data_IF_762361610081
#
_entry.id   IF_762361610081
#
_cell.length_a   1.000
_cell.length_b   1.000
_cell.length_c   1.000
_cell.angle_alpha   90.00
_cell.angle_beta   90.00
_cell.angle_gamma   90.00
#
_symmetry.space_group_name_H-M   'P 1'
#
loop_
_entity.id
_entity.type
_entity.pdbx_description
1 polymer ?
#
# COMPACT_ATOMS: atom_id res chain seq x y z
N UNK A 1 17.78 23.90 12.37
CA UNK A 1 18.35 26.29 11.74
C UNK A 1 18.35 25.70 10.25
N UNK A 2 17.24 26.04 9.50
CA UNK A 2 16.68 26.38 8.39
C UNK A 2 17.86 27.16 7.34
N UNK A 3 19.09 27.17 6.67
CA UNK A 3 19.65 27.92 6.08
C UNK A 3 19.64 28.03 4.48
N UNK A 4 18.58 28.33 3.88
CA UNK A 4 18.18 27.95 2.81
C UNK A 4 19.20 29.33 1.83
N UNK A 5 20.14 28.48 1.34
CA UNK A 5 20.76 29.46 0.63
C UNK A 5 20.25 29.97 -0.75
N UNK A 6 19.62 30.84 -1.05
CA UNK A 6 19.76 31.40 -2.15
C UNK A 6 20.89 32.29 -3.32
N UNK A 7 21.33 31.65 -4.11
CA UNK A 7 22.15 32.56 -5.26
C UNK A 7 21.32 32.42 -6.31
N UNK A 8 21.24 34.30 -6.06
CA UNK A 8 20.48 35.08 -6.90
C UNK A 8 22.05 35.13 -8.06
N UNK A 9 21.74 34.22 -9.43
CA UNK A 9 22.92 34.14 -10.42
C UNK A 9 21.69 34.90 -11.58
N UNK A 10 21.77 36.04 -11.98
CA UNK A 10 21.06 36.50 -13.61
C UNK A 10 21.59 35.17 -14.55
N UNK A 11 21.96 34.42 -14.80
CA UNK A 11 22.70 33.81 -15.84
C UNK A 11 22.79 32.18 -15.63
N UNK A 12 21.90 31.77 -16.35
CA UNK A 12 22.02 30.27 -16.64
C UNK A 12 23.17 29.30 -16.22
N UNK A 13 23.41 28.58 -15.53
CA UNK A 13 24.91 27.96 -15.25
C UNK A 13 25.10 27.03 -16.72
N UNK A 14 23.85 26.53 -16.86
CA UNK A 14 23.98 25.50 -18.18
C UNK A 14 25.05 26.17 -19.81
N UNK A 15 24.44 27.68 -19.81
CA UNK A 15 25.18 28.41 -20.92
C UNK A 15 26.60 29.31 -20.36
N UNK A 16 27.01 29.03 -19.33
CA UNK A 16 28.12 29.91 -18.74
C UNK A 16 29.51 29.68 -19.41
N UNK A 17 29.51 28.44 -20.60
CA UNK A 17 30.73 28.22 -20.95
C UNK A 17 30.32 28.84 -22.56
N UNK A 18 29.52 29.57 -22.65
CA UNK A 18 29.17 30.11 -24.22
C UNK A 18 29.33 31.30 -24.00
N UNK A 19 29.37 32.13 -22.88
CA UNK A 19 29.85 33.53 -22.02
C UNK A 19 31.38 33.37 -22.55
N UNK A 20 32.00 34.65 -23.48
CA UNK A 20 32.83 34.66 -23.67
C UNK A 20 33.96 35.34 -22.57
N UNK A 21 34.75 34.42 -22.27
CA UNK A 21 35.42 34.36 -20.87
C UNK A 21 36.40 35.41 -21.51
N UNK A 22 36.78 36.01 -22.79
CA UNK A 22 37.85 37.23 -22.76
C UNK A 22 37.28 38.22 -22.25
N UNK A 23 36.46 39.06 -22.41
CA UNK A 23 35.56 40.25 -21.70
C UNK A 23 35.12 40.12 -20.42
N UNK A 24 34.97 39.36 -19.45
CA UNK A 24 34.80 39.27 -18.80
C UNK A 24 34.94 39.09 -17.02
N UNK A 25 36.04 38.29 -17.52
CA UNK A 25 37.37 38.02 -16.87
C UNK A 25 38.06 38.71 -15.21
N UNK A 26 37.50 40.12 -15.42
CA UNK A 26 38.11 40.96 -14.51
C UNK A 26 36.77 41.53 -13.78
N UNK A 27 35.84 41.14 -14.27
CA UNK A 27 34.70 41.37 -13.29
C UNK A 27 34.58 40.66 -12.09
N UNK A 28 34.45 40.72 -10.78
CA UNK A 28 34.35 40.07 -9.26
C UNK A 28 33.13 39.42 -9.65
N UNK A 29 31.82 39.94 -9.97
CA UNK A 29 30.46 39.27 -9.57
C UNK A 29 30.68 38.09 -10.80
N UNK A 30 30.54 38.54 -11.90
CA UNK A 30 30.70 37.26 -13.00
C UNK A 30 31.68 36.08 -12.40
N UNK A 31 32.90 36.53 -11.83
CA UNK A 31 33.64 35.15 -11.05
C UNK A 31 32.87 34.44 -10.05
N UNK A 32 32.07 35.43 -8.81
CA UNK A 32 31.22 34.77 -7.91
C UNK A 32 30.20 34.00 -8.52
N UNK A 33 29.65 34.59 -9.71
CA UNK A 33 28.65 33.78 -10.70
C UNK A 33 28.95 32.37 -11.00
N UNK A 34 29.90 32.59 -11.45
CA UNK A 34 30.78 31.14 -11.99
C UNK A 34 31.18 30.24 -11.10
N UNK A 35 31.58 30.42 -10.21
CA UNK A 35 31.80 29.76 -8.86
C UNK A 35 30.51 29.44 -8.32
N UNK A 36 29.64 30.02 -8.07
CA UNK A 36 28.07 29.81 -7.51
C UNK A 36 27.56 28.78 -8.72
N UNK A 37 27.36 28.66 -9.99
CA UNK A 37 27.29 27.87 -10.99
C UNK A 37 28.04 26.24 -10.78
N UNK A 38 29.25 26.57 -10.31
CA UNK A 38 29.86 24.86 -10.49
C UNK A 38 29.77 24.15 -9.19
N UNK A 39 30.05 25.16 -7.88
CA UNK A 39 28.97 24.43 -6.84
C UNK A 39 27.81 24.01 -6.77
N UNK A 40 27.10 24.74 -7.77
CA UNK A 40 25.63 24.02 -7.95
C UNK A 40 25.84 22.87 -8.39
N UNK A 41 26.83 23.18 -9.44
CA UNK A 41 26.73 21.62 -10.71
C UNK A 41 27.08 20.78 -9.86
N UNK A 42 28.12 20.73 -9.22
CA UNK A 42 28.90 19.81 -8.42
C UNK A 42 27.70 19.15 -7.26
N UNK A 43 27.00 20.16 -6.77
CA UNK A 43 25.75 20.00 -5.88
C UNK A 43 24.25 18.75 -6.53
N UNK A 44 24.50 19.27 -7.32
CA UNK A 44 23.39 18.55 -8.47
C UNK A 44 23.82 16.96 -8.94
N UNK A 45 25.05 16.81 -9.12
CA UNK A 45 25.95 15.71 -9.59
C UNK A 45 25.96 14.94 -8.40
N UNK A 46 26.68 15.76 -7.06
CA UNK A 46 26.74 14.81 -5.75
C UNK A 46 25.41 14.33 -5.04
N UNK A 47 24.63 14.96 -5.32
CA UNK A 47 23.37 14.63 -4.72
C UNK A 47 22.67 14.01 -5.60
N UNK A 48 23.15 13.66 -6.84
CA UNK A 48 22.11 12.86 -7.74
C UNK A 48 20.51 13.27 -7.97
N UNK A 49 20.04 15.06 -7.74
CA UNK A 49 18.69 14.95 -8.52
C UNK A 49 18.20 14.51 -9.71
N UNK A 50 17.34 13.66 -8.94
CA UNK A 50 16.82 12.96 -9.88
C UNK A 50 15.36 13.36 -9.99
N UNK A 51 15.07 14.55 -11.04
CA UNK A 51 13.48 14.64 -11.66
C UNK A 51 12.50 13.11 -11.96
N UNK A 52 11.58 14.11 -11.29
CA UNK A 52 10.80 12.67 -11.10
C UNK A 52 9.20 13.01 -10.89
N UNK A 53 8.20 12.23 -11.47
CA UNK A 53 6.76 12.78 -11.95
C UNK A 53 6.58 12.39 -10.13
N UNK A 54 5.78 12.89 -9.61
CA UNK A 54 4.73 12.94 -8.29
C UNK A 54 3.64 12.52 -8.32
N UNK A 55 3.15 11.26 -8.28
CA UNK A 55 1.63 10.80 -8.57
C UNK A 55 1.15 10.58 -6.80
N UNK A 56 -0.44 10.97 -6.58
CA UNK A 56 -0.52 10.13 -5.80
C UNK A 56 -1.21 8.73 -5.78
N UNK A 57 -0.82 7.77 -4.26
CA UNK A 57 -0.84 6.56 -4.66
C UNK A 57 -2.70 6.22 -4.56
N UNK A 58 -3.00 5.66 -5.67
CA UNK A 58 -4.27 5.03 -5.28
C UNK A 58 -5.15 4.75 -3.99
N UNK A 59 -5.78 5.22 -2.93
CA UNK A 59 -6.31 4.94 -1.96
C UNK A 59 -7.21 3.59 -1.88
N UNK A 60 -6.95 2.64 -0.58
CA UNK A 60 -7.57 1.77 -0.05
C UNK A 60 -8.02 0.53 -0.96
N UNK A 61 -8.10 0.73 -2.01
CA UNK A 61 -8.71 -0.63 -2.61
C UNK A 61 -7.91 -1.52 -2.59
N UNK A 62 -6.63 -1.30 -3.02
CA UNK A 62 -5.33 -1.94 -3.01
C UNK A 62 -5.04 -2.92 -1.77
N UNK A 63 -5.65 -2.51 -0.67
CA UNK A 63 -5.65 -4.13 0.38
C UNK A 63 -7.02 -4.77 0.29
N UNK A 64 -7.81 -4.76 0.01
CA UNK A 64 -8.67 -5.72 -0.32
C UNK A 64 -8.63 -6.07 -1.14
N UNK A 65 -8.05 -6.01 -2.54
CA UNK A 65 -7.30 -6.51 -3.62
C UNK A 65 -6.24 -7.52 -3.11
N UNK A 66 -5.21 -6.95 -2.19
CA UNK A 66 -4.53 -7.60 -1.86
C UNK A 66 -4.13 -8.49 -0.98
N UNK A 67 -5.71 -8.89 0.09
CA UNK A 67 -5.37 -9.63 0.95
C UNK A 67 -6.43 -10.85 0.52
N UNK A 68 -7.16 -10.91 -1.08
CA UNK A 68 -7.24 -11.70 -1.33
C UNK A 68 -6.96 -12.64 -2.73
N UNK A 69 -5.93 -11.88 -2.99
CA UNK A 69 -4.63 -12.50 -4.11
C UNK A 69 -4.18 -13.44 -3.79
N UNK A 70 -3.67 -14.14 -2.54
CA UNK A 70 -2.79 -15.51 -2.28
C UNK A 70 -3.54 -16.36 -2.60
N UNK A 71 -4.90 -16.36 -2.13
CA UNK A 71 -5.59 -17.81 -3.10
C UNK A 71 -6.68 -17.39 -3.94
N UNK A 72 -6.64 -18.42 -5.07
CA UNK A 72 -7.46 -18.21 -5.90
C UNK A 72 -9.02 -18.69 -5.30
N UNK A 73 -10.07 -18.30 -5.55
CA UNK A 73 -11.55 -18.26 -5.22
C UNK A 73 -11.80 -19.39 -5.18
N UNK A 74 -11.32 -20.11 -6.17
CA UNK A 74 -11.77 -21.61 -5.81
C UNK A 74 -11.41 -22.27 -4.41
N UNK A 75 -9.94 -22.04 -4.16
CA UNK A 75 -9.56 -22.30 -2.74
C UNK A 75 -10.03 -21.86 -1.72
N UNK A 76 -10.08 -20.98 -1.41
CA UNK A 76 -11.34 -20.27 -0.73
C UNK A 76 -12.57 -20.72 -0.48
N UNK A 77 -13.17 -21.17 -1.64
CA UNK A 77 -14.37 -21.65 -1.30
C UNK A 77 -14.56 -23.41 -0.85
N UNK A 78 -12.98 -24.11 -1.06
CA UNK A 78 -12.93 -25.41 -0.93
C UNK A 78 -12.53 -25.04 0.89
N UNK A 79 -11.89 -24.00 1.01
CA UNK A 79 -11.32 -24.01 2.80
C UNK A 79 -12.88 -23.62 3.44
N UNK A 80 -13.98 -22.85 3.04
CA UNK A 80 -14.85 -22.40 3.88
C UNK A 80 -15.88 -24.03 3.93
N UNK A 81 -16.22 -24.51 2.87
CA UNK A 81 -16.49 -26.51 2.38
C UNK A 81 -16.17 -27.38 3.63
N UNK A 82 -14.72 -27.00 3.80
CA UNK A 82 -13.88 -28.26 4.60
C UNK A 82 -14.30 -27.29 6.23
N UNK A 83 -13.97 -26.22 6.43
CA UNK A 83 -14.47 -26.01 7.61
C UNK A 83 -15.74 -25.72 8.30
N UNK A 84 -16.75 -26.07 6.99
CA UNK A 84 -18.20 -26.46 7.36
C UNK A 84 -18.40 -28.04 7.58
N UNK A 85 -17.49 -29.13 7.37
CA UNK A 85 -17.46 -30.32 7.21
C UNK A 85 -17.18 -30.73 8.09
N UNK A 86 -15.95 -29.76 8.81
CA UNK A 86 -15.27 -29.84 10.53
C UNK A 86 -16.00 -29.52 11.63
N UNK A 87 -16.89 -28.48 10.88
CA UNK A 87 -17.95 -28.08 12.35
C UNK A 87 -18.89 -29.01 12.43
N UNK A 88 -19.57 -29.80 11.14
CA UNK A 88 -20.73 -30.32 11.28
C UNK A 88 -19.96 -31.87 11.87
N UNK A 89 -18.33 -32.55 11.96
CA UNK A 89 -17.82 -33.30 12.41
C UNK A 89 -17.58 -33.19 14.13
N UNK A 90 -17.38 -32.04 14.10
CA UNK A 90 -17.41 -31.69 15.58
C UNK A 90 -18.65 -31.94 16.22
N UNK A 91 -19.55 -31.51 15.84
CA UNK A 91 -21.00 -31.66 16.42
C UNK A 91 -21.08 -33.35 16.88
N UNK A 92 -21.39 -33.89 16.37
CA UNK A 92 -21.57 -35.10 16.02
C UNK A 92 -20.40 -35.33 16.92
N UNK A 93 -19.20 -35.38 16.96
CA UNK A 93 -18.48 -36.35 18.15
C UNK A 93 -18.55 -35.98 19.57
N UNK A 94 -19.30 -34.37 19.68
CA UNK A 94 -19.59 -34.06 21.03
C UNK A 94 -20.70 -34.48 21.48
N UNK A 95 -21.93 -34.74 20.48
CA UNK A 95 -23.37 -35.10 20.49
C UNK A 95 -23.34 -36.64 21.34
N UNK A 96 -22.18 -37.22 20.37
CA UNK A 96 -21.69 -38.51 20.91
C UNK A 96 -21.15 -38.74 22.01
N UNK A 97 -19.69 -38.08 22.71
CA UNK A 97 -19.37 -38.00 23.51
C UNK A 97 -21.01 -37.35 24.69
N UNK A 98 -21.51 -36.31 24.69
CA UNK A 98 -22.33 -36.67 25.41
C UNK A 98 -23.97 -37.64 25.50
N UNK A 99 -23.66 -38.47 24.65
CA UNK A 99 -24.76 -39.57 24.88
C UNK A 99 -23.72 -40.69 25.85
N UNK A 100 -22.63 -40.63 25.79
CA UNK A 100 -21.68 -41.85 26.98
C UNK A 100 -21.61 -40.99 28.08
N UNK A 101 -21.09 -39.74 28.45
CA UNK A 101 -20.57 -39.35 29.53
C UNK A 101 -21.57 -39.13 30.16
N UNK A 102 -22.60 -38.35 29.55
CA UNK A 102 -23.99 -37.31 30.69
C UNK A 102 -23.58 -35.83 30.64
N UNK A 103 -24.10 -35.17 30.30
CA UNK A 103 -24.05 -33.67 30.43
C UNK A 103 -24.67 -32.64 30.46
N UNK A 104 -24.61 -31.65 30.21
CA UNK A 104 -25.52 -30.37 30.38
C UNK A 104 -24.81 -29.16 29.03
N UNK A 105 -25.38 -28.73 27.88
CA UNK A 105 -25.12 -27.97 27.21
C UNK A 105 -24.14 -28.28 25.95
N UNK A 106 -25.11 -28.70 24.79
CA UNK A 106 -24.65 -29.20 23.37
C UNK A 106 -24.60 -27.66 22.75
N UNK A 107 -24.19 -26.90 21.88
CA UNK A 107 -24.20 -25.61 21.29
C UNK A 107 -23.89 -25.63 20.18
N UNK A 108 -24.12 -26.13 19.51
CA UNK A 108 -22.94 -26.06 17.67
C UNK A 108 -22.60 -24.76 17.64
N UNK A 109 -23.12 -23.36 17.81
CA UNK A 109 -22.46 -22.23 17.78
C UNK A 109 -21.52 -22.20 18.35
N UNK A 110 -20.70 -22.74 19.68
CA UNK A 110 -19.48 -22.96 20.30
C UNK A 110 -18.56 -23.41 19.76
N UNK A 111 -18.61 -25.11 18.78
CA UNK A 111 -17.66 -25.46 17.72
C UNK A 111 -17.31 -24.74 16.73
N UNK A 112 -18.58 -24.05 16.23
CA UNK A 112 -18.30 -22.95 15.04
C UNK A 112 -17.58 -21.58 15.69
N UNK A 113 -17.15 -21.38 16.89
CA UNK A 113 -17.02 -19.99 17.63
C UNK A 113 -15.40 -20.51 17.66
N UNK A 114 -15.38 -22.17 17.69
CA UNK A 114 -13.72 -22.49 17.73
C UNK A 114 -13.16 -22.72 17.26
N UNK A 115 -13.86 -22.85 15.61
CA UNK A 115 -13.23 -23.18 13.88
C UNK A 115 -12.62 -22.25 13.50
N UNK A 116 -13.78 -20.91 13.82
CA UNK A 116 -13.56 -19.78 13.27
C UNK A 116 -12.30 -19.18 14.24
N UNK A 117 -12.23 -19.29 15.72
CA UNK A 117 -11.02 -18.62 16.53
C UNK A 117 -9.83 -19.36 15.68
N UNK A 118 -9.86 -20.37 15.43
CA UNK A 118 -8.47 -21.06 14.93
C UNK A 118 -8.08 -20.50 13.74
N UNK A 119 -9.10 -20.19 13.19
CA UNK A 119 -8.92 -19.28 12.10
C UNK A 119 -8.23 -17.91 11.93
N UNK A 120 -8.94 -17.16 12.96
CA UNK A 120 -8.70 -15.94 13.23
C UNK A 120 -7.30 -15.31 14.16
N UNK A 121 -7.24 -16.23 15.17
CA UNK A 121 -6.29 -16.12 16.16
C UNK A 121 -5.07 -15.45 15.50
N UNK A 122 -4.52 -15.25 14.50
CA UNK A 122 -3.32 -14.95 13.62
C UNK A 122 -3.45 -13.74 12.31
N UNK A 123 -4.53 -13.56 12.48
CA UNK A 123 -5.04 -12.65 11.01
C UNK A 123 -6.34 -11.79 11.77
N UNK A 124 -5.92 -10.53 11.99
CA UNK A 124 -6.91 -9.29 12.47
C UNK A 124 -7.55 -9.06 11.39
N UNK A 125 -7.48 -8.85 10.17
CA UNK A 125 -8.33 -8.94 8.73
C UNK A 125 -9.29 -9.78 8.43
N UNK A 126 -9.01 -11.12 8.72
CA UNK A 126 -9.88 -12.47 8.58
C UNK A 126 -11.39 -12.41 8.93
N UNK A 127 -11.06 -11.86 10.16
CA UNK A 127 -12.16 -11.18 10.68
C UNK A 127 -12.92 -10.54 10.45
N UNK A 128 -13.19 -9.52 9.14
CA UNK A 128 -14.45 -9.07 8.52
C UNK A 128 -15.28 -9.72 7.84
N UNK A 129 -14.37 -10.87 7.00
CA UNK A 129 -14.96 -12.04 6.21
C UNK A 129 -15.49 -12.57 6.94
N UNK A 130 -14.94 -13.28 8.36
CA UNK A 130 -15.67 -14.44 8.67
C UNK A 130 -16.76 -13.35 9.73
N UNK A 131 -16.71 -12.40 9.99
CA UNK A 131 -18.00 -11.67 10.85
C UNK A 131 -18.76 -11.60 10.03
N UNK A 132 -19.21 -11.62 8.56
CA UNK A 132 -20.41 -12.02 7.85
C UNK A 132 -20.70 -13.08 7.70
N UNK A 133 -20.20 -14.17 7.91
CA UNK A 133 -20.54 -15.32 7.92
C UNK A 133 -20.92 -15.92 9.46
N UNK A 134 -20.51 -15.59 10.58
CA UNK A 134 -20.95 -15.18 11.55
C UNK A 134 -21.78 -14.32 11.81
N UNK A 135 -22.30 -13.19 11.49
CA UNK A 135 -23.39 -13.01 11.33
C UNK A 135 -24.48 -13.45 10.87
N UNK A 136 -24.10 -14.20 9.69
CA UNK A 136 -25.46 -15.16 9.04
C UNK A 136 -25.77 -16.38 9.84
N UNK A 137 -25.06 -16.80 10.27
CA UNK A 137 -24.69 -18.08 11.62
C UNK A 137 -25.24 -17.88 12.47
N UNK A 138 -24.89 -16.93 13.67
CA UNK A 138 -25.29 -15.96 14.91
C UNK A 138 -27.28 -15.62 14.30
N UNK A 139 -27.40 -15.01 12.91
CA UNK A 139 -28.49 -14.45 12.63
C UNK A 139 -29.66 -15.83 12.42
N UNK A 140 -28.93 -16.94 12.17
CA UNK A 140 -29.67 -18.22 11.72
C UNK A 140 -29.79 -19.12 13.25
N UNK A 141 -28.95 -19.04 14.09
CA UNK A 141 -28.70 -19.55 15.75
C UNK A 141 -30.14 -18.79 16.34
N UNK A 142 -30.19 -17.08 16.46
CA UNK A 142 -31.09 -16.81 17.20
C UNK A 142 -32.32 -16.64 16.74
N UNK A 143 -32.57 -17.44 15.00
CA UNK A 143 -34.02 -17.38 14.76
C UNK A 143 -34.51 -19.00 15.35
N UNK A 144 -32.99 -19.39 15.11
CA UNK A 144 -33.78 -21.46 15.99
C UNK A 144 -33.61 -21.26 17.61
N UNK A 145 -33.24 -20.16 18.41
CA UNK A 145 -32.78 -20.14 19.54
C UNK A 145 -33.79 -19.06 20.20
N UNK A 146 -35.25 -19.34 20.66
CA UNK A 146 -36.08 -18.03 21.13
C UNK A 146 -35.44 -17.83 22.60
N UNK A 147 -34.67 -17.71 22.93
CA UNK A 147 -33.64 -17.19 24.80
C UNK A 147 -32.95 -16.01 24.15
N UNK A 148 -33.23 -14.62 24.99
CA UNK A 148 -31.98 -13.80 25.03
C UNK A 148 -30.49 -14.04 25.20
N UNK A 149 -29.68 -13.81 24.30
CA UNK A 149 -28.64 -13.94 24.43
C UNK A 149 -28.00 -12.38 24.45
N UNK A 150 -27.59 -11.25 25.57
CA UNK A 150 -26.75 -10.52 24.74
C UNK A 150 -24.88 -10.59 24.61
N UNK A 151 -25.72 -9.63 23.35
CA UNK A 151 -24.20 -9.68 22.54
C UNK A 151 -23.27 -8.91 23.32
N UNK A 152 -22.31 -9.70 24.46
CA UNK A 152 -21.14 -8.60 24.96
C UNK A 152 -19.94 -8.97 23.98
N UNK A 153 -19.34 -7.59 23.56
CA UNK A 153 -18.56 -7.79 22.24
C UNK A 153 -17.35 -8.61 22.58
N UNK A 154 -17.36 -9.62 22.28
CA UNK A 154 -16.30 -10.28 22.26
C UNK A 154 -15.03 -10.12 21.39
N UNK A 155 -13.96 -9.66 22.55
CA UNK A 155 -12.41 -9.44 21.77
C UNK A 155 -12.52 -11.04 21.56
N UNK A 156 -12.02 -11.77 20.58
CA UNK A 156 -11.73 -12.93 19.75
C UNK A 156 -10.88 -13.69 20.52
N UNK A 157 -10.81 -13.54 22.26
CA UNK A 157 -10.39 -14.91 23.13
C UNK A 157 -10.60 -16.47 22.76
N UNK A 158 -9.75 -17.15 21.64
CA UNK A 158 -10.27 -18.58 21.47
C UNK A 158 -10.79 -18.85 23.10
N UNK A 159 -12.09 -20.19 22.91
CA UNK A 159 -12.78 -20.15 24.19
C UNK A 159 -11.69 -21.27 24.94
N UNK A 160 -11.98 -21.64 25.97
CA UNK A 160 -10.88 -22.76 26.64
C UNK A 160 -11.36 -24.14 25.53
N UNK A 161 -10.55 -25.15 25.71
CA UNK A 161 -10.93 -25.99 25.07
C UNK A 161 -11.12 -27.28 26.02
N UNK A 162 -12.30 -27.02 26.52
CA UNK A 162 -12.86 -28.87 27.27
C UNK A 162 -13.22 -29.69 26.81
N UNK A 163 -12.27 -30.45 26.29
CA UNK A 163 -12.43 -32.02 25.57
C UNK A 163 -12.02 -33.27 26.70
N UNK A 164 -13.22 -33.75 27.27
CA UNK A 164 -13.01 -34.87 28.17
C UNK A 164 -12.23 -36.08 27.34
N UNK A 165 -13.14 -36.14 26.11
CA UNK A 165 -12.69 -37.63 25.53
C UNK A 165 -11.07 -37.24 24.97
N UNK A 166 -10.06 -38.36 24.89
CA UNK A 166 -9.20 -38.02 24.30
C UNK A 166 -8.88 -37.94 22.80
N UNK A 167 -10.06 -38.83 22.10
CA UNK A 167 -10.79 -38.93 20.55
C UNK A 167 -10.55 -37.69 20.01
N UNK A 168 -11.95 -36.57 21.10
CA UNK A 168 -11.95 -35.11 20.66
C UNK A 168 -10.76 -34.12 20.91
N UNK A 169 -10.04 -34.47 21.65
CA UNK A 169 -8.89 -33.39 21.89
C UNK A 169 -7.73 -33.71 20.33
N UNK A 170 -7.71 -34.79 20.36
CA UNK A 170 -7.04 -35.43 18.94
C UNK A 170 -6.85 -34.96 17.69
N UNK A 171 -8.53 -34.72 17.37
CA UNK A 171 -9.01 -34.37 16.32
C UNK A 171 -8.89 -32.66 16.68
N UNK A 172 -9.39 -32.32 17.98
CA UNK A 172 -8.70 -30.55 17.63
C UNK A 172 -7.20 -29.83 17.20
N UNK A 173 -5.91 -31.16 18.04
CA UNK A 173 -4.92 -31.06 17.42
C UNK A 173 -5.02 -31.06 16.30
N UNK A 174 -5.55 -32.04 15.37
CA UNK A 174 -4.80 -32.63 13.67
C UNK A 174 -5.60 -31.27 12.86
N UNK A 175 -6.83 -30.72 13.33
CA UNK A 175 -7.44 -29.39 13.22
C UNK A 175 -6.41 -28.42 12.85
N UNK A 176 -6.14 -27.80 14.70
CA UNK A 176 -5.38 -26.87 14.70
C UNK A 176 -4.03 -27.10 13.63
N UNK A 177 -3.30 -27.90 13.32
CA UNK A 177 -1.98 -28.53 12.38
C UNK A 177 -2.49 -28.35 10.89
N UNK A 178 -3.30 -28.70 10.86
CA UNK A 178 -4.00 -28.54 9.26
C UNK A 178 -4.06 -26.98 9.13
N UNK A 179 -4.80 -26.15 10.50
CA UNK A 179 -4.93 -24.58 9.99
C UNK A 179 -3.41 -23.65 10.10
N UNK A 180 -2.78 -23.92 11.22
CA UNK A 180 -1.84 -23.36 11.11
C UNK A 180 -0.34 -23.56 9.72
N UNK A 181 -0.86 -24.96 8.81
CA UNK A 181 -0.12 -25.52 7.50
C UNK A 181 -1.03 -24.25 6.83
N UNK A 182 -2.37 -24.33 6.36
CA UNK A 182 -2.68 -23.08 5.76
C UNK A 182 -2.60 -21.88 5.78
N UNK A 183 -2.96 -21.24 7.39
CA UNK A 183 -2.24 -20.13 7.64
C UNK A 183 -0.29 -19.22 7.11
N UNK A 184 0.02 -20.57 7.17
CA UNK A 184 1.43 -20.33 7.14
C UNK A 184 1.79 -20.32 5.45
N UNK A 185 1.00 -20.92 5.18
CA UNK A 185 1.24 -20.82 3.08
C UNK A 185 0.45 -19.30 2.85
N UNK A 186 -0.40 -19.13 3.46
CA UNK A 186 -1.35 -17.69 3.32
C UNK A 186 -0.70 -17.08 3.36
N UNK A 187 0.27 -16.53 4.20
CA UNK A 187 1.43 -15.43 5.42
C UNK A 187 2.50 -15.82 4.29
N UNK A 188 3.21 -16.94 3.64
CA UNK A 188 4.19 -17.01 2.81
C UNK A 188 4.04 -16.51 1.21
N UNK A 189 2.95 -16.77 1.01
CA UNK A 189 2.11 -16.50 -0.39
C UNK A 189 1.81 -14.77 -0.62
N UNK A 190 1.44 -14.34 0.98
CA UNK A 190 0.78 -12.47 0.66
C UNK A 190 2.39 -12.26 0.83
N UNK A 191 3.68 -12.44 1.39
CA UNK A 191 5.06 -11.85 1.53
C UNK A 191 5.66 -12.13 0.64
N UNK A 192 5.11 -13.05 -0.34
CA UNK A 192 6.00 -13.43 -1.34
C UNK A 192 5.10 -12.16 -2.46
N UNK A 193 3.71 -11.90 -2.21
CA UNK A 193 2.98 -11.34 -3.19
C UNK A 193 3.30 -9.72 -2.56
N UNK A 194 4.17 -10.05 -1.97
CA UNK A 194 4.56 -7.97 -1.41
C UNK A 194 5.62 -7.84 -1.79
N UNK A 195 6.89 -8.45 -1.60
CA UNK A 195 8.37 -8.14 -2.19
C UNK A 195 8.17 -8.70 -3.87
N UNK A 196 7.73 -9.70 -4.01
CA UNK A 196 7.10 -9.67 -5.77
C UNK A 196 6.57 -8.09 -6.23
N UNK A 197 5.26 -7.34 -5.57
CA UNK A 197 4.91 -6.49 -5.75
C UNK A 197 6.32 -5.42 -5.75
N UNK A 198 7.19 -5.81 -6.00
CA UNK A 198 8.16 -4.35 -6.55
C UNK A 198 6.90 -4.17 -7.78
N UNK A 199 6.99 -2.67 -7.08
CA UNK A 199 6.51 -1.47 -7.67
C UNK A 199 6.19 -1.76 -9.41
N UNK A 200 4.94 -2.06 -9.81
CA UNK A 200 5.27 -2.23 -11.25
C UNK A 200 5.68 -0.87 -11.78
N UNK A 201 6.58 -0.81 -12.09
CA UNK A 201 7.96 0.13 -12.20
C UNK A 201 6.76 1.36 -12.61
N UNK A 202 6.33 2.45 -12.74
CA UNK A 202 5.33 3.27 -13.58
C UNK A 202 6.07 3.70 -14.62
N UNK A 203 5.96 3.00 -15.91
CA UNK A 203 6.59 3.68 -16.86
C UNK A 203 6.52 4.64 -17.39
N UNK A 204 7.00 5.84 -18.04
CA UNK A 204 6.88 6.80 -18.83
C UNK A 204 5.79 6.33 -19.82
N UNK A 205 5.73 5.55 -20.54
CA UNK A 205 4.86 4.80 -21.07
C UNK A 205 3.44 4.89 -20.55
N UNK A 206 3.47 4.08 -19.49
CA UNK A 206 1.81 4.21 -18.76
C UNK A 206 1.82 5.09 -18.14
N UNK A 207 2.17 6.29 -17.80
CA UNK A 207 2.06 7.77 -17.60
C UNK A 207 1.50 8.01 -18.68
N UNK A 208 2.03 8.22 -19.71
CA UNK A 208 2.05 8.76 -21.02
C UNK A 208 0.64 8.50 -21.30
N UNK A 209 0.08 7.32 -21.26
CA UNK A 209 -1.18 6.54 -21.46
C UNK A 209 -1.92 6.88 -20.65
N UNK A 210 -1.74 7.26 -19.43
CA UNK A 210 -2.67 7.98 -18.32
C UNK A 210 -3.39 8.92 -18.75
N UNK A 211 -4.53 9.19 -18.11
CA UNK A 211 -5.50 10.64 -18.07
C UNK A 211 -4.99 11.66 -17.50
N UNK A 212 -3.53 11.81 -16.74
CA UNK A 212 -3.16 12.69 -15.95
C UNK A 212 -2.98 13.46 -16.41
N UNK A 213 -3.24 14.67 -16.36
CA UNK A 213 -2.46 15.93 -16.55
C UNK A 213 -0.98 16.18 -16.23
N UNK A 214 -0.17 16.25 -16.84
CA UNK A 214 1.34 16.73 -16.96
C UNK A 214 1.55 18.16 -16.44
N UNK A 215 2.18 18.41 -15.00
CA UNK A 215 1.76 19.85 -14.75
C UNK A 215 3.71 19.72 -14.09
N UNK A 216 4.10 21.26 -14.50
CA UNK A 216 5.65 21.48 -13.94
C UNK A 216 5.61 22.93 -12.80
N UNK A 217 6.89 22.37 -12.29
CA UNK A 217 6.87 23.79 -11.44
C UNK A 217 7.67 24.60 -11.74
N UNK A 218 6.87 26.04 -11.53
CA UNK A 218 7.38 27.10 -12.21
C UNK A 218 9.14 27.58 -12.65
N UNK A 219 9.72 26.74 -11.27
CA UNK A 219 11.47 27.25 -11.62
C UNK A 219 12.01 26.22 -12.26
N UNK A 220 11.07 24.87 -12.82
CA UNK A 220 11.87 23.86 -14.13
C UNK A 220 11.92 24.11 -15.53
N UNK A 221 10.58 25.10 -15.36
CA UNK A 221 10.00 25.45 -16.88
C UNK A 221 11.64 26.21 -17.95
N UNK A 222 12.04 26.80 -16.96
CA UNK A 222 13.32 27.54 -17.80
C UNK A 222 14.24 25.64 -17.53
N UNK A 223 14.18 25.38 -16.89
CA UNK A 223 15.67 24.38 -17.29
C UNK A 223 15.27 22.97 -18.23
N UNK A 224 14.22 22.64 -18.37
CA UNK A 224 13.25 21.67 -18.90
C UNK A 224 13.36 21.63 -20.30
N UNK A 225 13.31 22.65 -21.07
CA UNK A 225 13.42 23.28 -22.68
C UNK A 225 15.10 23.35 -23.06
N UNK A 226 15.62 23.31 -22.77
CA UNK A 226 16.95 22.65 -22.95
C UNK A 226 17.66 21.36 -23.02
N UNK A 227 16.98 20.66 -21.75
CA UNK A 227 17.45 19.42 -21.72
C UNK A 227 16.62 18.33 -22.41
N UNK A 228 15.87 18.75 -22.69
CA UNK A 228 14.79 17.83 -23.73
C UNK A 228 15.25 17.51 -24.67
N UNK A 229 15.92 18.09 -25.58
CA UNK A 229 16.83 17.98 -27.06
C UNK A 229 17.61 16.69 -26.73
N UNK A 230 18.00 16.95 -25.72
CA UNK A 230 19.24 15.34 -25.74
C UNK A 230 18.67 14.38 -25.41
N UNK A 231 16.88 13.87 -25.29
CA UNK A 231 16.96 12.63 -24.53
C UNK A 231 16.10 12.02 -26.17
N UNK A 232 16.76 10.93 -26.60
CA UNK A 232 16.88 10.83 -28.12
C UNK A 232 15.50 10.04 -27.82
N UNK A 233 14.80 9.19 -29.42
CA UNK A 233 14.03 9.14 -30.11
C UNK A 233 12.60 8.44 -29.87
N UNK A 234 12.54 7.63 -28.50
CA UNK A 234 11.49 7.35 -27.91
C UNK A 234 10.27 8.01 -27.33
N UNK A 235 10.73 9.16 -26.96
CA UNK A 235 9.99 10.21 -26.61
C UNK A 235 8.84 11.08 -27.40
N UNK A 236 8.74 10.85 -28.43
CA UNK A 236 7.62 11.60 -29.70
C UNK A 236 6.63 11.78 -29.08
N UNK A 237 5.81 10.62 -28.28
CA UNK A 237 4.57 10.49 -27.55
C UNK A 237 4.52 11.33 -26.11
N UNK A 238 5.52 11.51 -25.46
CA UNK A 238 5.95 12.34 -24.66
C UNK A 238 5.95 13.70 -24.69
N UNK A 239 6.89 13.95 -25.71
CA UNK A 239 7.62 15.56 -26.12
C UNK A 239 5.76 16.33 -26.18
N UNK A 240 5.23 15.96 -27.12
CA UNK A 240 3.73 16.51 -27.07
C UNK A 240 3.03 17.20 -25.76
N UNK A 241 3.18 16.26 -25.08
CA UNK A 241 2.28 16.43 -23.39
C UNK A 241 3.21 17.61 -23.04
N UNK A 242 4.61 17.25 -22.64
CA UNK A 242 6.00 17.72 -22.40
C UNK A 242 5.61 19.21 -22.23
N UNK A 243 5.42 19.43 -23.80
CA UNK A 243 5.40 20.95 -24.27
C UNK A 243 4.47 21.45 -24.11
N UNK A 244 3.01 20.85 -23.43
CA UNK A 244 1.62 21.70 -23.02
C UNK A 244 1.43 21.86 -21.69
N UNK A 245 2.81 21.40 -20.89
CA UNK A 245 2.66 21.08 -19.66
C UNK A 245 1.96 22.89 -19.10
N UNK A 246 1.50 22.79 -18.26
CA UNK A 246 1.15 23.64 -17.33
C UNK A 246 2.30 23.81 -16.02
N UNK A 247 2.54 25.43 -15.82
CA UNK A 247 3.30 25.44 -14.87
C UNK A 247 2.36 25.94 -13.76
N UNK A 248 3.27 25.28 -12.42
CA UNK A 248 2.38 25.55 -11.31
C UNK A 248 3.28 25.87 -9.99
N UNK A 249 2.94 26.67 -9.07
CA UNK A 249 3.65 26.64 -7.72
C UNK A 249 3.49 25.44 -7.26
N UNK A 250 4.83 25.18 -6.70
CA UNK A 250 4.88 23.81 -5.50
C UNK A 250 3.22 23.03 -4.59
N UNK A 251 3.09 24.51 -3.89
CA UNK A 251 1.53 23.96 -3.13
C UNK A 251 0.72 23.32 -4.03
N UNK A 252 0.19 24.22 -4.79
CA UNK A 252 -0.85 24.29 -5.94
C UNK A 252 -0.65 22.71 -6.86
N UNK A 253 0.48 22.64 -6.79
CA UNK A 253 0.69 20.92 -7.68
C UNK A 253 1.01 20.01 -6.97
N UNK A 254 0.94 20.37 -5.28
CA UNK A 254 0.74 19.13 -4.37
C UNK A 254 -0.84 18.97 -4.09
N UNK A 255 -1.19 19.78 -3.99
CA UNK A 255 -3.01 19.88 -3.80
C UNK A 255 -3.69 19.52 -5.50
N UNK A 256 -3.26 19.30 -5.99
CA UNK A 256 -3.76 19.10 -7.16
C UNK A 256 -3.32 17.08 -7.66
N UNK A 257 -2.13 17.36 -7.09
CA UNK A 257 -1.93 15.74 -6.96
C UNK A 257 -2.63 15.16 -5.81
N UNK A 258 -2.39 15.55 -5.08
CA UNK A 258 -3.71 15.32 -3.78
C UNK A 258 -5.65 14.97 -4.34
N UNK A 259 -5.74 15.65 -5.35
CA UNK A 259 -6.53 15.32 -6.01
C UNK A 259 -6.82 14.18 -7.01
N UNK A 260 -5.83 13.32 -7.38
CA UNK A 260 -5.33 12.41 -8.23
C UNK A 260 -5.53 13.31 -10.07
N UNK A 261 -5.41 14.54 -10.09
CA UNK A 261 -6.12 14.89 -11.61
C UNK A 261 -4.61 15.13 -12.40
N UNK A 262 -3.18 14.96 -11.36
CA UNK A 262 -2.36 15.41 -12.05
C UNK A 262 -1.14 14.59 -11.63
N UNK A 263 0.21 14.69 -12.54
CA UNK A 263 0.78 13.91 -12.45
C UNK A 263 2.18 15.30 -12.68
N UNK A 264 2.59 15.79 -11.48
CA UNK A 264 4.03 16.59 -10.88
C UNK A 264 5.38 16.34 -11.12
N UNK A 265 6.07 17.04 -12.18
CA UNK A 265 7.26 16.92 -12.51
C UNK A 265 7.97 17.98 -11.40
N UNK A 266 8.84 17.65 -10.86
CA UNK A 266 9.69 18.19 -9.93
C UNK A 266 10.60 17.36 -9.18
N UNK A 267 11.88 18.32 -8.61
CA UNK A 267 12.86 17.26 -7.97
C UNK A 267 12.02 17.05 -6.80
N UNK A 268 13.17 16.16 -5.77
CA UNK A 268 12.87 15.36 -4.78
C UNK A 268 13.12 16.41 -3.67
N UNK A 269 13.86 16.75 -3.84
CA UNK A 269 14.72 17.90 -2.72
C UNK A 269 13.66 19.46 -2.67
N UNK A 270 13.40 19.98 -3.74
CA UNK A 270 12.43 21.17 -3.57
C UNK A 270 10.61 20.76 -2.78
N UNK A 271 10.39 19.71 -3.21
CA UNK A 271 8.90 18.88 -2.55
C UNK A 271 8.99 18.49 -0.90
N UNK A 272 10.06 17.30 -0.86
CA UNK A 272 10.07 16.99 0.52
C UNK A 272 9.75 18.11 2.03
N UNK A 273 10.23 19.41 1.90
CA UNK A 273 9.52 20.23 2.91
C UNK A 273 8.16 20.04 2.98
N UNK A 274 7.40 20.40 1.58
CA UNK A 274 6.79 20.54 1.39
C UNK A 274 5.46 19.26 2.06
N UNK A 275 6.04 18.33 1.70
CA UNK A 275 5.37 16.88 2.13
C UNK A 275 5.36 16.81 3.06
N UNK A 276 6.16 17.27 4.01
CA UNK A 276 6.72 16.77 5.66
C UNK A 276 4.78 17.92 5.60
N UNK A 277 5.19 18.89 5.50
CA UNK A 277 4.31 20.34 6.35
C UNK A 277 2.61 19.48 5.81
N UNK A 278 2.35 18.54 4.54
CA UNK A 278 0.83 18.69 4.49
C UNK A 278 0.72 17.72 5.04
N UNK A 279 1.40 16.79 6.13
CA UNK A 279 1.03 15.56 6.66
C UNK A 279 0.58 15.68 8.05
N UNK A 280 1.23 17.51 8.76
CA UNK A 280 0.82 17.58 9.98
C UNK A 280 -0.42 18.40 10.47
N UNK A 281 -1.63 18.43 8.82
CA UNK A 281 -2.77 18.99 8.46
C UNK A 281 -3.57 18.05 8.59
#
# INVERSE_FOLDING_TARGET
MNVTFKVASPYECDSIHLYNFKYNTFDPTWKQSVIGCKILMILQHMYKFRFGFIIRRPDYKFYKTFYSKPFIRTVWNWLYFIATIVAILFYILKRWEYSILGGWECSFAYEVLMIIGAYCQHSKLFTIVIINLFIFVSFWVLISTKKNIVPKVLIPTVPPMDAKLPSRRIAYFIFFMFSYVVYTYYTSNLLSGLVNDHDKVLTLEMLADSPLEFVIVNYMQLSSVGSLSSYGHNISVLKDKLLHMRSVSVPEGLADVLENKVALLSDYATIYPYMIKSKSI
#
